data_IF_427046053302
#
_entry.id   IF_427046053302
#
_cell.length_a   1.000
_cell.length_b   1.000
_cell.length_c   1.000
_cell.angle_alpha   90.00
_cell.angle_beta   90.00
_cell.angle_gamma   90.00
#
_symmetry.space_group_name_H-M   'P 1'
#
loop_
_entity.id
_entity.type
_entity.pdbx_description
1 polymer ?
#
# COMPACT_ATOMS: atom_id res chain seq x y z
N UNK A 1 -10.28 -3.61 -17.26
CA UNK A 1 -11.42 -4.44 -16.57
C UNK A 1 -12.41 -3.88 -17.35
N UNK A 2 -12.98 -5.32 -17.48
CA UNK A 2 -15.37 -4.72 -18.09
C UNK A 2 -15.96 -4.76 -17.30
N UNK A 3 -15.66 -5.09 -16.13
CA UNK A 3 -16.81 -4.65 -14.76
C UNK A 3 -17.23 -3.13 -15.08
N UNK A 4 -18.41 -3.10 -14.52
CA UNK A 4 -19.12 -1.86 -14.27
C UNK A 4 -18.16 -1.44 -12.98
N UNK A 5 -18.43 -0.27 -12.37
CA UNK A 5 -18.11 0.02 -11.81
C UNK A 5 -18.60 -0.39 -10.21
N UNK A 6 -19.54 -0.76 -10.19
CA UNK A 6 -20.14 -1.32 -8.74
C UNK A 6 -20.01 -2.79 -8.45
N UNK A 7 -19.97 -3.79 -10.01
CA UNK A 7 -19.51 -5.14 -9.82
C UNK A 7 -18.02 -4.90 -9.43
N UNK A 8 -17.55 -4.29 -9.88
CA UNK A 8 -16.31 -4.21 -9.59
C UNK A 8 -15.56 -4.25 -7.89
N UNK A 9 -16.36 -3.34 -7.48
CA UNK A 9 -16.14 -2.86 -5.88
C UNK A 9 -16.55 -3.97 -5.14
N UNK A 10 -17.81 -4.49 -5.76
CA UNK A 10 -18.28 -5.78 -4.98
C UNK A 10 -17.22 -7.04 -5.28
N UNK A 11 -16.49 -6.83 -6.03
CA UNK A 11 -15.60 -8.12 -6.36
C UNK A 11 -14.77 -8.06 -5.23
N UNK A 12 -14.13 -6.60 -5.50
CA UNK A 12 -12.79 -5.95 -4.82
C UNK A 12 -13.04 -6.70 -3.12
N UNK A 13 -14.16 -5.94 -2.83
CA UNK A 13 -14.77 -6.33 -1.21
C UNK A 13 -14.85 -7.94 -1.40
N UNK A 14 -15.00 -8.87 -1.75
CA UNK A 14 -15.27 -10.22 -1.70
C UNK A 14 -13.99 -10.77 -1.40
N UNK A 15 -13.08 -10.30 -2.45
CA UNK A 15 -11.35 -10.83 -2.52
C UNK A 15 -10.58 -10.27 -1.04
N UNK A 16 -11.00 -9.21 -0.88
CA UNK A 16 -10.54 -8.98 0.65
C UNK A 16 -11.16 -9.21 2.05
N UNK A 17 -12.61 -9.76 1.43
CA UNK A 17 -13.05 -10.40 2.86
C UNK A 17 -12.33 -11.95 2.64
N UNK A 18 -12.20 -13.03 1.32
CA UNK A 18 -11.46 -13.99 1.55
C UNK A 18 -10.06 -13.86 1.84
N UNK A 19 -8.98 -12.98 1.96
CA UNK A 19 -7.96 -12.85 2.23
C UNK A 19 -7.65 -12.94 4.03
N UNK A 20 -9.10 -11.77 4.59
CA UNK A 20 -8.70 -11.68 5.57
C UNK A 20 -9.09 -12.95 6.53
N UNK A 21 -10.48 -13.32 6.16
CA UNK A 21 -11.26 -14.61 6.84
C UNK A 21 -10.52 -15.68 7.11
N UNK A 22 -10.18 -16.25 5.73
CA UNK A 22 -9.84 -17.55 5.58
C UNK A 22 -8.44 -17.44 5.27
N UNK A 23 -7.21 -15.94 4.87
CA UNK A 23 -5.96 -16.10 5.01
C UNK A 23 -5.67 -16.78 3.82
N UNK A 24 -5.94 -16.42 2.50
CA UNK A 24 -5.58 -16.61 1.67
C UNK A 24 -5.04 -15.45 1.02
N UNK A 25 -3.68 -15.85 0.13
CA UNK A 25 -2.68 -15.40 -0.41
C UNK A 25 -3.25 -14.83 -1.91
N UNK A 26 -3.14 -12.98 -2.03
CA UNK A 26 -3.89 -12.75 -3.02
C UNK A 26 -2.65 -11.75 -3.69
N UNK A 27 -2.42 -12.10 -4.99
CA UNK A 27 -2.35 -11.14 -6.06
C UNK A 27 -3.08 -10.66 -7.18
N UNK A 28 -3.12 -9.39 -7.16
CA UNK A 28 -4.15 -8.24 -8.12
C UNK A 28 -3.01 -7.12 -8.49
N UNK A 29 -3.43 -7.48 -9.58
CA UNK A 29 -3.37 -6.10 -10.73
C UNK A 29 -4.24 -5.28 -10.83
N UNK A 30 -4.34 -4.03 -10.31
CA UNK A 30 -5.55 -3.00 -10.92
C UNK A 30 -4.75 -1.55 -11.27
N UNK A 31 -5.66 -0.82 -11.98
CA UNK A 31 -5.14 0.43 -12.53
C UNK A 31 -5.86 1.16 -11.58
N UNK A 32 -7.25 1.03 -10.71
CA UNK A 32 -7.89 1.83 -9.96
C UNK A 32 -6.63 1.77 -8.36
N UNK A 33 -5.91 2.12 -8.10
CA UNK A 33 -4.86 2.58 -6.98
C UNK A 33 -5.77 2.91 -5.54
N UNK A 34 -6.76 3.98 -5.95
CA UNK A 34 -7.30 4.61 -4.67
C UNK A 34 -8.19 3.26 -3.83
N UNK A 35 -8.50 2.22 -4.67
CA UNK A 35 -9.73 0.78 -4.03
C UNK A 35 -8.83 -0.07 -3.42
N UNK A 36 -7.71 0.11 -4.33
CA UNK A 36 -6.89 -1.41 -3.45
C UNK A 36 -5.56 -0.83 -2.47
N UNK A 37 -4.71 0.06 -2.85
CA UNK A 37 -3.81 0.19 -2.39
C UNK A 37 -3.92 1.05 -0.36
N UNK A 38 -5.26 0.92 0.02
CA UNK A 38 -5.58 1.70 1.59
C UNK A 38 -5.45 0.15 2.14
N UNK A 39 -5.45 -1.37 1.50
CA UNK A 39 -5.84 -2.24 1.79
C UNK A 39 -4.65 -3.55 1.51
N UNK A 40 -3.93 -2.96 0.69
CA UNK A 40 -2.69 -4.20 0.39
C UNK A 40 -1.97 -4.12 1.31
N UNK A 41 -1.16 -5.29 1.76
CA UNK A 41 0.48 -5.61 2.77
C UNK A 41 1.24 -5.23 1.98
N UNK A 42 1.53 -5.60 0.46
CA UNK A 42 2.57 -5.02 -0.22
C UNK A 42 2.72 -4.49 -1.59
N UNK A 43 3.17 -3.89 -2.38
CA UNK A 43 3.06 -3.00 -3.79
C UNK A 43 4.17 -3.09 -4.28
N UNK A 44 3.81 -3.65 -5.68
CA UNK A 44 5.08 -3.93 -6.42
C UNK A 44 4.45 -2.74 -7.57
N UNK A 45 5.50 -1.68 -8.08
CA UNK A 45 5.54 -0.44 -8.95
C UNK A 45 6.12 -1.47 -10.06
N UNK A 46 5.53 -1.54 -11.45
CA UNK A 46 6.00 -2.26 -12.62
C UNK A 46 6.40 -0.53 -13.32
N UNK A 47 7.27 -0.81 -14.27
CA UNK A 47 7.62 0.72 -15.02
C UNK A 47 8.80 0.05 -16.04
N UNK A 48 7.93 0.02 -17.53
CA UNK A 48 9.27 -0.45 -18.83
C UNK A 48 8.98 -2.12 -18.73
N UNK A 49 8.60 -2.35 -18.08
CA UNK A 49 9.07 -4.11 -18.29
C UNK A 49 9.99 -4.37 -16.71
N UNK A 50 10.19 -3.76 -16.02
CA UNK A 50 11.25 -4.11 -14.35
C UNK A 50 9.96 -3.50 -13.96
N UNK A 51 10.99 -4.10 -12.47
CA UNK A 51 10.26 -3.51 -10.89
C UNK A 51 10.93 -2.59 -10.73
N UNK A 52 9.95 -1.33 -10.62
CA UNK A 52 10.49 -0.04 -10.48
C UNK A 52 10.63 0.41 -8.79
N UNK A 53 10.02 -0.41 -7.87
CA UNK A 53 10.09 -0.28 -6.45
C UNK A 53 9.23 -1.23 -5.87
N UNK A 54 9.32 -1.69 -4.39
CA UNK A 54 8.46 -2.85 -3.83
C UNK A 54 8.21 -2.07 -2.49
N UNK A 55 7.15 -2.23 -1.90
CA UNK A 55 7.43 -1.98 -0.15
C UNK A 55 5.67 -1.79 0.33
N UNK A 56 5.57 -1.37 1.49
CA UNK A 56 4.28 -0.46 2.06
C UNK A 56 3.68 0.12 1.15
N UNK A 57 2.07 0.43 1.41
CA UNK A 57 1.52 1.44 0.63
C UNK A 57 2.38 2.79 1.05
N UNK A 58 2.71 3.17 2.11
CA UNK A 58 3.15 4.42 2.56
C UNK A 58 4.47 4.71 1.63
N UNK A 59 5.63 3.67 1.82
CA UNK A 59 6.80 3.70 1.32
C UNK A 59 6.58 3.82 -0.19
N UNK A 60 5.92 3.28 -1.28
CA UNK A 60 5.53 3.89 -2.37
C UNK A 60 5.26 4.85 -2.84
N UNK A 61 4.13 5.75 -1.61
CA UNK A 61 3.47 7.06 -1.99
C UNK A 61 4.71 7.84 -1.87
N UNK A 62 5.63 7.68 -1.01
CA UNK A 62 6.89 8.93 -0.80
C UNK A 62 7.55 8.49 -1.80
N UNK A 63 7.83 6.97 -2.27
CA UNK A 63 9.01 6.96 -3.25
C UNK A 63 8.81 7.57 -4.58
N UNK A 64 7.42 7.34 -5.24
CA UNK A 64 6.48 8.05 -6.37
C UNK A 64 6.56 8.97 -6.48
N UNK A 65 6.16 9.98 -5.42
CA UNK A 65 6.43 11.68 -4.92
C UNK A 65 7.86 12.07 -5.22
N UNK A 66 9.37 11.59 -4.55
CA UNK A 66 10.18 12.01 -4.58
C UNK A 66 10.74 11.73 -6.07
N UNK A 67 10.49 10.93 -6.76
CA UNK A 67 10.93 11.09 -7.83
C UNK A 67 9.51 11.39 -9.70
N UNK A 68 8.77 12.28 -8.89
CA UNK A 68 7.93 13.16 -9.58
C UNK A 68 7.02 11.94 -10.72
N UNK A 69 6.57 10.63 -10.34
CA UNK A 69 6.57 9.59 -11.35
C UNK A 69 4.89 9.97 -11.14
N UNK A 70 4.01 9.90 -12.79
CA UNK A 70 3.06 10.34 -13.03
C UNK A 70 1.97 9.44 -12.30
N UNK A 71 2.09 8.08 -12.00
CA UNK A 71 1.61 7.54 -10.79
C UNK A 71 0.96 7.53 -9.90
N UNK A 72 1.93 8.66 -9.19
CA UNK A 72 1.68 9.58 -7.94
C UNK A 72 -0.04 9.73 -7.77
N UNK A 73 -0.19 10.64 -9.22
CA UNK A 73 -1.80 11.48 -9.65
C UNK A 73 -2.95 10.46 -9.01
N UNK A 74 -2.40 8.87 -9.11
CA UNK A 74 -3.49 7.71 -9.04
C UNK A 74 -3.58 7.43 -7.70
N UNK A 75 -2.61 7.21 -6.83
CA UNK A 75 -2.54 7.21 -5.58
C UNK A 75 -4.15 7.60 -4.61
N UNK A 76 -4.31 7.21 -3.72
CA UNK A 76 -6.24 7.52 -2.74
C UNK A 76 -5.43 9.36 -2.47
N UNK A 77 -6.53 9.70 -2.45
CA UNK A 77 -6.52 11.69 -2.12
C UNK A 77 -5.96 11.71 -1.21
N UNK A 78 -5.82 10.93 0.07
CA UNK A 78 -5.52 11.35 1.43
C UNK A 78 -4.03 11.15 1.06
N UNK A 79 -2.86 10.35 0.35
CA UNK A 79 -1.77 10.52 0.15
C UNK A 79 -1.40 11.61 -0.53
N UNK A 80 -2.04 11.91 -1.42
CA UNK A 80 -1.67 13.18 -2.35
C UNK A 80 -1.82 14.40 -1.73
N UNK A 81 -2.64 14.85 -1.18
CA UNK A 81 -3.03 16.27 -0.02
C UNK A 81 -1.57 15.77 0.94
N UNK A 82 -1.36 14.93 1.51
CA UNK A 82 -0.14 14.69 2.34
C UNK A 82 1.23 14.86 2.01
N UNK A 83 0.93 14.38 0.39
CA UNK A 83 2.69 15.08 0.12
C UNK A 83 2.87 16.88 -0.22
N UNK A 84 1.41 17.21 -0.63
CA UNK A 84 1.82 18.89 -0.36
C UNK A 84 2.18 19.50 0.53
N UNK A 85 2.37 18.63 1.74
CA UNK A 85 2.67 19.90 3.21
C UNK A 85 3.96 18.73 3.67
N UNK A 86 4.71 19.58 3.92
CA UNK A 86 6.28 19.41 4.66
C UNK A 86 5.84 18.28 6.42
N UNK A 87 6.09 17.21 6.01
CA UNK A 87 5.95 17.04 7.61
C UNK A 87 6.40 15.36 7.89
N UNK A 88 6.50 15.06 9.60
CA UNK A 88 7.49 13.99 9.90
C UNK A 88 6.44 12.96 9.84
N UNK A 89 5.15 13.17 9.48
CA UNK A 89 3.81 11.48 10.14
C UNK A 89 3.43 10.92 9.18
N UNK A 90 3.13 10.01 9.35
CA UNK A 90 2.92 8.65 8.83
C UNK A 90 2.20 9.10 7.30
N UNK A 91 2.51 8.63 6.61
CA UNK A 91 1.33 8.85 5.04
C UNK A 91 -0.11 8.44 5.13
N UNK A 92 -1.06 9.03 5.50
CA UNK A 92 -2.17 8.47 5.38
C UNK A 92 -3.02 7.76 3.95
N UNK A 93 -3.26 6.39 4.19
CA UNK A 93 -3.98 5.84 2.97
C UNK A 93 -5.29 5.91 3.07
N UNK A 94 -5.97 6.06 4.10
CA UNK A 94 -7.43 6.12 4.30
C UNK A 94 -8.06 8.02 4.21
N UNK A 95 -9.03 7.76 4.08
CA UNK A 95 -10.21 9.09 4.22
C UNK A 95 -9.70 9.10 5.62
N UNK A 96 -10.12 8.65 6.66
CA UNK A 96 -10.43 8.50 8.38
C UNK A 96 -8.62 8.63 8.99
N UNK A 97 -7.54 8.66 8.19
CA UNK A 97 -6.56 8.53 8.13
C UNK A 97 -5.78 9.92 7.77
N UNK A 98 -6.12 10.39 7.06
CA UNK A 98 -6.10 11.88 6.64
C UNK A 98 -6.42 13.03 7.22
N UNK A 99 -8.09 12.98 8.20
CA UNK A 99 -8.44 13.19 8.40
C UNK A 99 -7.67 13.32 10.00
N UNK A 100 -7.37 12.59 10.55
CA UNK A 100 -6.47 12.52 11.97
C UNK A 100 -5.10 13.04 11.34
N UNK A 101 -4.30 12.74 10.07
CA UNK A 101 -3.02 13.56 9.79
C UNK A 101 -3.55 15.07 10.03
N UNK A 102 -4.20 15.43 9.31
CA UNK A 102 -4.56 17.12 8.98
C UNK A 102 -4.84 17.47 10.64
N UNK A 103 -5.76 16.88 11.48
CA UNK A 103 -5.49 17.58 12.68
C UNK A 103 -4.18 17.65 13.77
N UNK A 104 -3.22 16.71 13.14
CA UNK A 104 -1.95 16.47 13.86
C UNK A 104 -1.18 17.77 13.47
N UNK A 105 -1.36 17.88 12.18
CA UNK A 105 -0.83 19.09 11.23
C UNK A 105 -1.02 20.47 11.52
N UNK A 106 -2.18 20.50 12.14
CA UNK A 106 -3.02 21.72 12.18
C UNK A 106 -2.30 21.97 13.35
N UNK A 107 -2.36 21.05 14.95
CA UNK A 107 -1.93 21.18 15.98
C UNK A 107 -0.47 21.20 16.25
N UNK A 108 0.31 21.10 15.11
CA UNK A 108 1.71 21.26 15.26
C UNK A 108 2.20 22.60 14.83
N UNK A 109 1.20 23.19 14.23
CA UNK A 109 1.44 24.90 13.31
C UNK A 109 0.53 25.72 14.32
N UNK A 110 -0.07 25.35 15.41
CA UNK A 110 -0.58 25.95 16.26
C UNK A 110 0.15 26.46 16.98
N UNK A 111 1.44 27.37 17.70
CA UNK A 111 2.08 28.23 18.01
C UNK A 111 1.97 28.95 18.60
N UNK A 112 0.61 30.03 17.83
CA UNK A 112 -0.52 30.90 17.78
C UNK A 112 -1.62 31.08 18.11
N UNK A 113 -2.46 29.79 18.53
CA UNK A 113 -3.72 30.06 18.88
C UNK A 113 -4.03 29.20 20.00
N UNK A 114 -4.11 29.60 21.52
CA UNK A 114 -4.64 29.40 22.50
C UNK A 114 -6.31 28.50 21.66
N UNK A 115 -7.26 27.66 22.29
CA UNK A 115 -7.97 27.18 22.52
C UNK A 115 -7.82 25.33 21.74
N UNK A 116 -7.73 24.54 22.96
CA UNK A 116 -8.61 23.28 22.60
C UNK A 116 -8.71 22.75 24.03
N UNK A 117 -9.86 22.33 24.61
CA UNK A 117 -10.49 21.93 25.58
C UNK A 117 -9.66 20.45 25.45
N UNK A 118 -9.13 19.55 26.82
CA UNK A 118 -8.37 18.84 26.99
C UNK A 118 -9.87 17.88 26.58
N UNK A 119 -9.73 17.13 25.38
CA UNK A 119 -10.92 16.05 24.96
C UNK A 119 -10.27 15.02 25.44
N UNK A 120 -11.17 14.10 26.59
CA UNK A 120 -11.12 13.00 27.35
C UNK A 120 -10.45 11.92 26.18
N UNK A 121 -10.75 12.02 24.89
CA UNK A 121 -10.47 11.15 24.42
C UNK A 121 -8.67 10.78 23.96
N UNK A 122 -8.08 11.58 24.52
CA UNK A 122 -6.34 11.84 24.25
C UNK A 122 -5.95 10.55 25.19
N UNK A 123 -6.57 11.01 26.38
CA UNK A 123 -5.42 10.06 27.50
C UNK A 123 -5.88 8.37 27.68
N UNK A 124 -7.15 7.78 26.76
CA UNK A 124 -7.21 6.57 26.88
C UNK A 124 -6.55 6.29 25.54
N UNK A 125 -6.35 6.82 24.31
CA UNK A 125 -5.50 5.84 22.93
C UNK A 125 -3.80 6.03 23.24
N UNK A 126 -3.47 6.86 24.72
CA UNK A 126 -1.62 6.00 25.16
C UNK A 126 -2.11 4.66 25.55
N UNK A 127 -2.72 4.54 26.43
CA UNK A 127 -2.91 3.09 27.53
C UNK A 127 -3.29 2.23 26.12
N UNK A 128 -4.26 2.33 25.15
CA UNK A 128 -4.25 1.35 24.37
C UNK A 128 -3.27 1.08 23.07
N UNK A 129 -2.92 2.14 22.99
CA UNK A 129 -1.32 2.11 22.26
C UNK A 129 -0.53 1.37 22.72
N UNK A 130 0.29 1.38 24.31
CA UNK A 130 1.27 0.93 24.61
C UNK A 130 0.86 -1.07 25.00
N UNK A 131 -0.91 -0.95 25.43
CA UNK A 131 -1.42 -2.50 25.13
C UNK A 131 -1.12 -3.06 23.94
N UNK A 132 -1.75 -2.58 22.81
CA UNK A 132 -1.68 -3.07 21.61
C UNK A 132 -0.37 -3.34 21.09
N UNK A 133 0.72 -2.25 21.18
CA UNK A 133 2.03 -2.92 21.05
C UNK A 133 2.75 -3.78 21.94
N UNK A 134 2.74 -4.00 23.00
CA UNK A 134 3.05 -5.10 23.35
C UNK A 134 2.55 -6.51 23.39
N UNK A 135 1.15 -6.24 23.12
CA UNK A 135 0.62 -7.13 22.36
C UNK A 135 1.29 -8.07 20.58
N UNK A 136 0.96 -6.79 20.15
CA UNK A 136 1.84 -7.17 18.37
C UNK A 136 3.49 -7.45 18.90
N UNK A 137 4.61 -7.09 19.67
CA UNK A 137 5.63 -7.28 20.18
C UNK A 137 5.61 -8.90 21.03
N UNK A 138 5.21 -9.56 21.70
CA UNK A 138 4.54 -10.90 22.02
C UNK A 138 4.14 -11.59 20.89
N UNK A 139 3.05 -11.35 19.87
CA UNK A 139 3.18 -11.99 18.54
C UNK A 139 3.76 -12.34 17.88
N UNK A 140 4.82 -11.09 17.51
CA UNK A 140 5.93 -11.23 16.77
C UNK A 140 7.06 -11.80 17.36
N UNK A 141 7.55 -11.89 18.65
CA UNK A 141 8.76 -12.80 19.10
C UNK A 141 8.15 -13.74 19.12
N UNK A 142 7.07 -14.71 19.13
CA UNK A 142 6.89 -16.03 18.53
C UNK A 142 7.45 -16.63 17.08
N UNK A 143 8.46 -17.05 17.41
CA UNK A 143 9.08 -18.29 16.21
C UNK A 143 8.89 -17.70 15.17
N UNK A 144 9.84 -16.58 14.51
CA UNK A 144 10.06 -16.60 12.67
C UNK A 144 10.25 -18.49 12.42
N UNK A 145 9.39 -18.98 12.66
CA UNK A 145 9.62 -20.30 11.50
C UNK A 145 9.65 -19.38 9.99
N UNK A 146 10.53 -19.34 9.21
CA UNK A 146 10.66 -19.34 7.61
C UNK A 146 9.38 -20.26 7.24
N UNK A 147 8.05 -19.50 6.84
CA UNK A 147 7.34 -20.72 6.26
C UNK A 147 7.88 -20.19 4.96
N UNK A 148 8.24 -21.05 3.65
CA UNK A 148 8.34 -20.92 2.70
C UNK A 148 7.58 -19.75 1.77
N UNK A 149 8.22 -18.99 0.99
CA UNK A 149 7.48 -17.97 0.12
C UNK A 149 6.11 -18.88 -0.71
N UNK A 150 4.91 -18.39 -0.57
CA UNK A 150 4.13 -18.76 -1.72
C UNK A 150 4.27 -19.07 -2.97
N UNK A 151 4.94 -17.44 -3.71
CA UNK A 151 5.58 -17.08 -4.74
C UNK A 151 7.14 -16.84 -5.04
N UNK A 152 7.83 -17.16 -5.07
CA UNK A 152 9.26 -17.14 -5.17
C UNK A 152 9.62 -16.64 -6.85
N UNK A 153 10.25 -15.42 -7.21
CA UNK A 153 10.20 -15.28 -9.11
C UNK A 153 11.26 -14.65 -8.45
N UNK A 154 13.10 -15.29 -10.06
CA UNK A 154 14.24 -14.68 -9.79
C UNK A 154 14.45 -14.68 -11.31
N UNK A 155 15.19 -13.57 -11.70
CA UNK A 155 15.59 -12.98 -12.77
C UNK A 155 14.95 -13.81 -13.97
N UNK A 156 13.59 -13.42 -13.84
CA UNK A 156 12.68 -13.53 -15.32
C UNK A 156 12.91 -12.36 -15.96
N UNK A 157 12.95 -12.97 -17.49
CA UNK A 157 12.74 -12.22 -18.67
C UNK A 157 11.81 -12.85 -19.73
N UNK A 158 10.81 -12.12 -20.12
CA UNK A 158 9.99 -12.87 -20.75
C UNK A 158 9.76 -11.59 -21.88
N UNK A 159 9.67 -12.66 -23.37
CA UNK A 159 9.06 -11.62 -24.57
C UNK A 159 8.53 -12.50 -25.82
N UNK A 160 7.63 -11.90 -26.19
CA UNK A 160 6.46 -12.36 -27.11
C UNK A 160 7.39 -13.10 -28.66
N UNK A 161 7.82 -12.26 -29.01
CA UNK A 161 8.69 -12.45 -29.95
C UNK A 161 10.15 -12.69 -29.95
N UNK A 162 10.97 -13.46 -30.66
CA UNK A 162 12.54 -13.81 -30.51
C UNK A 162 13.27 -12.52 -30.92
N UNK A 163 13.20 -11.79 -31.54
CA UNK A 163 13.14 -10.19 -31.97
C UNK A 163 12.61 -9.34 -31.68
N UNK A 164 11.84 -9.43 -30.33
CA UNK A 164 11.07 -8.38 -30.43
C UNK A 164 11.58 -7.61 -28.87
N UNK A 165 10.99 -7.00 -28.42
CA UNK A 165 11.40 -5.73 -27.09
C UNK A 165 10.92 -7.21 -25.79
N UNK A 166 11.60 -6.96 -24.72
CA UNK A 166 11.20 -7.64 -23.89
C UNK A 166 10.49 -6.75 -22.96
N UNK A 167 9.28 -7.69 -22.58
CA UNK A 167 7.85 -6.75 -22.03
C UNK A 167 8.46 -7.20 -20.24
N UNK A 168 8.78 -8.12 -20.14
CA UNK A 168 9.38 -8.04 -19.00
C UNK A 168 10.98 -8.31 -18.67
N UNK A 169 11.41 -7.79 -18.12
CA UNK A 169 13.33 -7.34 -17.92
C UNK A 169 13.57 -7.69 -16.10
N UNK A 170 14.22 -8.46 -15.65
CA UNK A 170 14.79 -9.01 -14.70
C UNK A 170 14.08 -9.10 -13.32
N UNK A 171 12.88 -9.30 -13.51
CA UNK A 171 11.65 -9.85 -12.44
C UNK A 171 12.28 -10.56 -11.54
N UNK A 172 12.37 -10.11 -10.32
CA UNK A 172 12.81 -10.63 -8.93
C UNK A 172 11.28 -9.97 -7.83
N UNK A 173 10.53 -11.05 -7.72
CA UNK A 173 9.68 -11.09 -5.96
C UNK A 173 9.26 -11.50 -5.72
N UNK A 174 9.18 -11.71 -4.50
CA UNK A 174 8.63 -12.43 -3.18
C UNK A 174 7.77 -12.80 -2.80
N UNK A 175 6.69 -13.37 -2.71
CA UNK A 175 5.12 -13.43 -2.46
C UNK A 175 4.98 -14.15 -0.95
N UNK A 176 4.72 -13.80 0.00
CA UNK A 176 4.68 -14.49 1.17
C UNK A 176 3.19 -15.04 1.71
N UNK A 177 3.11 -15.96 2.30
CA UNK A 177 1.53 -16.94 2.57
C UNK A 177 1.03 -15.91 3.51
N UNK A 178 -0.71 -15.94 2.92
CA UNK A 178 -1.59 -15.20 3.46
C UNK A 178 -1.58 -13.58 3.75
N UNK A 179 -0.30 -13.05 2.66
CA UNK A 179 -0.41 -11.12 2.54
C UNK A 179 -1.03 -11.03 1.39
N UNK A 180 -1.85 -9.91 1.41
CA UNK A 180 -1.92 -9.09 0.06
C UNK A 180 -1.43 -8.49 -0.47
N UNK A 181 -0.97 -8.34 -2.20
CA UNK A 181 -0.16 -8.01 -2.72
C UNK A 181 -0.69 -7.44 -4.05
N UNK A 182 -0.08 -6.06 -4.22
CA UNK A 182 -0.40 -5.25 -5.38
C UNK A 182 -0.32 -5.24 -6.31
N UNK A 183 -0.02 -5.60 -7.37
CA UNK A 183 1.12 -5.57 -8.75
C UNK A 183 0.27 -4.17 -9.59
N UNK A 184 1.07 -3.35 -9.39
CA UNK A 184 0.83 -1.93 -9.44
C UNK A 184 1.78 -1.48 -11.18
N UNK A 185 1.34 -0.31 -12.24
CA UNK A 185 2.08 -0.19 -13.19
C UNK A 185 0.93 0.40 -14.62
N UNK A 186 1.86 1.30 -15.34
CA UNK A 186 0.83 1.34 -16.40
C UNK A 186 1.14 0.75 -17.33
N UNK A 187 0.19 0.83 -18.68
CA UNK A 187 -0.43 0.23 -19.81
C UNK A 187 0.91 -0.69 -20.44
N UNK A 188 0.89 -1.86 -20.73
CA UNK A 188 1.95 -2.23 -21.53
C UNK A 188 3.71 -2.54 -20.69
N UNK A 189 3.33 -2.55 -19.16
CA UNK A 189 3.87 -2.73 -18.61
C UNK A 189 4.61 -4.15 -18.20
N UNK A 190 4.07 -4.92 -18.70
CA UNK A 190 3.98 -6.44 -18.30
C UNK A 190 3.40 -7.27 -17.57
N UNK A 191 2.40 -5.85 -16.10
CA UNK A 191 1.88 -6.75 -15.59
C UNK A 191 0.83 -7.82 -15.60
N UNK A 192 0.17 -8.15 -16.61
CA UNK A 192 -0.37 -9.09 -16.89
C UNK A 192 0.34 -10.32 -17.87
N UNK A 193 1.22 -10.06 -18.09
CA UNK A 193 2.46 -11.32 -18.69
C UNK A 193 3.08 -12.04 -18.06
#
# INVERSE_FOLDING_TARGET
SQLDPIAASDFLETVRKINRDIGTTVILTEHRLQDVIPWADKVYVLDQGGLLTQGTPGEIGEFLKEKHHGMFLSMPVPMQVYAEVENNLPCPLTVKEGRNWITQVMAATSDTVSVCEESYFCKNKQKLQKKLNTVRDKLLSGSKSSMPPAIEVKDVWFRYEKDGKDVVQDLNLEVKQGEFYALVGGNGTGKST
#
